data_IF_796687893708
#
_entry.id   IF_796687893708
#
_cell.length_a   1.000
_cell.length_b   1.000
_cell.length_c   1.000
_cell.angle_alpha   90.00
_cell.angle_beta   90.00
_cell.angle_gamma   90.00
#
_symmetry.space_group_name_H-M   'P 1'
#
loop_
_entity.id
_entity.type
_entity.pdbx_description
1 polymer ?
#
# COMPACT_ATOMS: atom_id res chain seq x y z
N UNK A 1 1.40 14.01 -11.39
CA UNK A 1 2.30 13.35 -12.07
C UNK A 1 3.18 14.00 -12.63
N UNK A 2 3.30 14.38 -14.00
CA UNK A 2 3.94 14.97 -14.96
C UNK A 2 4.87 16.48 -14.40
N UNK A 3 4.56 17.27 -13.34
CA UNK A 3 5.16 18.73 -12.52
C UNK A 3 6.13 17.51 -11.46
N UNK A 4 6.24 16.29 -11.02
CA UNK A 4 7.20 15.97 -10.52
C UNK A 4 8.09 15.18 -10.85
N UNK A 5 7.42 14.81 -12.53
CA UNK A 5 8.68 13.74 -13.08
C UNK A 5 9.50 14.93 -13.62
N UNK A 6 9.02 16.22 -14.18
CA UNK A 6 9.34 17.29 -14.65
C UNK A 6 10.91 17.79 -13.99
N UNK A 7 10.10 17.95 -12.09
CA UNK A 7 10.94 18.56 -11.36
C UNK A 7 12.22 17.60 -11.04
N UNK A 8 12.43 16.60 -11.26
CA UNK A 8 13.60 15.44 -10.58
C UNK A 8 12.96 15.16 -9.42
N UNK A 9 11.74 15.50 -8.74
CA UNK A 9 11.34 15.24 -7.51
C UNK A 9 11.31 13.25 -6.92
N UNK A 10 11.26 12.45 -7.59
CA UNK A 10 11.09 11.40 -7.60
C UNK A 10 12.53 10.24 -6.70
N UNK A 11 13.84 11.09 -7.77
CA UNK A 11 15.00 10.47 -7.14
C UNK A 11 15.48 9.07 -7.67
N UNK A 12 13.85 8.12 -8.14
CA UNK A 12 14.38 7.13 -8.46
C UNK A 12 14.38 6.89 -10.18
N UNK A 13 14.91 5.78 -10.77
CA UNK A 13 14.89 5.39 -12.23
C UNK A 13 13.30 4.79 -13.02
N UNK A 14 12.53 4.51 -11.77
CA UNK A 14 11.12 3.76 -12.02
C UNK A 14 10.22 4.44 -11.08
N UNK A 15 8.87 4.62 -11.72
CA UNK A 15 7.60 5.47 -11.22
C UNK A 15 6.43 3.96 -11.50
N UNK A 16 5.83 3.51 -10.31
CA UNK A 16 4.87 2.81 -10.92
C UNK A 16 3.54 4.12 -10.13
N UNK A 17 2.69 4.20 -11.39
CA UNK A 17 1.42 5.63 -11.30
C UNK A 17 -0.28 4.34 -11.05
N UNK A 18 0.07 4.20 -9.96
CA UNK A 18 -1.69 3.64 -9.65
C UNK A 18 -2.82 4.29 -10.02
N UNK A 19 -3.54 3.69 -11.04
CA UNK A 19 -4.52 4.30 -11.69
C UNK A 19 -5.76 3.61 -11.10
N UNK A 20 -6.54 4.65 -10.13
CA UNK A 20 -7.83 3.99 -9.68
C UNK A 20 -9.23 4.72 -9.78
N UNK A 21 -9.82 3.97 -10.42
CA UNK A 21 -11.15 5.13 -10.55
C UNK A 21 -12.10 5.43 -9.71
N UNK A 22 -12.27 3.92 -9.27
CA UNK A 22 -13.16 4.13 -8.02
C UNK A 22 -12.74 5.27 -6.88
N UNK A 23 -13.99 6.14 -6.78
CA UNK A 23 -13.91 6.81 -5.55
C UNK A 23 -14.63 6.53 -4.60
N UNK A 24 -14.47 6.20 -2.94
CA UNK A 24 -14.92 5.51 -1.99
C UNK A 24 -13.93 6.33 -0.82
N UNK A 25 -15.08 7.49 0.55
CA UNK A 25 -14.18 8.14 1.17
C UNK A 25 -13.33 6.77 2.24
N UNK A 26 -13.70 5.82 2.00
CA UNK A 26 -13.02 4.95 3.22
C UNK A 26 -11.52 4.24 2.24
N UNK A 27 -11.10 4.44 0.93
CA UNK A 27 -10.35 4.18 0.40
C UNK A 27 -10.07 5.64 -0.71
N UNK A 28 -10.15 6.41 0.06
CA UNK A 28 -9.47 7.79 -0.44
C UNK A 28 -7.93 7.72 -0.54
N UNK A 29 -7.58 7.61 -0.11
CA UNK A 29 -5.91 6.99 -0.60
C UNK A 29 -5.56 5.50 0.00
N UNK A 30 -4.34 5.67 -0.71
CA UNK A 30 -3.83 4.16 -1.58
C UNK A 30 -3.52 3.38 0.02
N UNK A 31 -3.11 4.36 1.16
CA UNK A 31 -2.27 3.40 2.35
C UNK A 31 -4.08 2.98 3.58
N UNK A 32 -5.00 3.65 2.80
CA UNK A 32 -6.26 3.13 2.89
C UNK A 32 -6.47 1.39 2.52
N UNK A 33 -6.58 1.12 1.42
CA UNK A 33 -6.46 0.01 0.50
C UNK A 33 -5.07 -0.96 0.74
N UNK A 34 -4.20 -0.64 0.27
CA UNK A 34 -3.27 -1.21 0.26
C UNK A 34 -1.58 -0.83 0.73
N UNK A 35 -0.82 -1.49 1.52
CA UNK A 35 0.23 -1.24 2.19
C UNK A 35 1.55 -1.91 2.04
N UNK A 36 2.78 -1.34 2.26
CA UNK A 36 3.73 -2.30 2.44
C UNK A 36 4.21 -2.66 3.90
N UNK A 37 4.63 -4.37 3.93
CA UNK A 37 4.87 -4.59 5.06
C UNK A 37 6.39 -4.63 5.57
N UNK A 38 6.75 -5.55 4.13
CA UNK A 38 8.37 -5.52 3.91
C UNK A 38 8.46 -5.68 2.47
N UNK A 39 9.84 -5.80 1.96
CA UNK A 39 10.28 -6.09 0.24
C UNK A 39 9.63 -7.10 -0.10
N UNK A 40 9.33 -8.21 0.07
CA UNK A 40 8.41 -9.11 -0.21
C UNK A 40 7.22 -9.35 0.57
N UNK A 41 6.60 -8.66 1.22
CA UNK A 41 5.29 -9.18 1.84
C UNK A 41 4.31 -7.39 2.01
N UNK A 42 3.45 -7.46 1.23
CA UNK A 42 1.53 -6.10 1.60
C UNK A 42 0.91 -6.98 1.82
N UNK A 43 -0.25 -5.67 1.75
CA UNK A 43 -1.48 -5.81 1.91
C UNK A 43 -2.53 -5.31 1.14
N UNK A 44 -3.28 -5.66 0.75
CA UNK A 44 -4.34 -5.48 -0.01
C UNK A 44 -5.84 -5.47 0.05
N UNK A 45 -6.69 -4.20 0.18
CA UNK A 45 -8.02 -5.20 0.72
C UNK A 45 -8.64 -6.25 -0.54
N UNK A 46 -9.29 -7.13 0.14
CA UNK A 46 -9.72 -8.36 -0.34
C UNK A 46 -10.80 -8.10 -1.93
N UNK A 47 -11.52 -6.95 -1.98
CA UNK A 47 -12.52 -6.21 -3.08
C UNK A 47 -11.44 -5.85 -4.46
N UNK A 48 -10.18 -5.47 -3.53
CA UNK A 48 -9.29 -4.98 -4.76
C UNK A 48 -8.44 -6.47 -5.10
N UNK A 49 -8.67 -7.41 -4.20
CA UNK A 49 -7.45 -8.45 -4.76
C UNK A 49 -8.01 -9.09 -5.71
N UNK A 50 -9.78 -9.30 -5.45
CA UNK A 50 -10.60 -10.48 -6.81
C UNK A 50 -10.80 -9.57 -7.62
N UNK A 51 -11.03 -8.18 -7.85
CA UNK A 51 -11.74 -7.18 -9.17
C UNK A 51 -10.93 -8.50 -9.93
N UNK A 52 -11.76 -8.04 -11.10
CA UNK A 52 -11.60 -8.14 -12.34
C UNK A 52 -11.78 -6.92 -13.70
N UNK A 53 -10.98 -7.02 -14.64
CA UNK A 53 -11.17 -6.03 -15.55
C UNK A 53 -12.89 -5.80 -15.76
N UNK A 54 -13.22 -4.53 -15.71
CA UNK A 54 -14.47 -4.16 -15.75
C UNK A 54 -15.50 -3.73 -14.11
N UNK A 55 -14.75 -4.35 -13.04
CA UNK A 55 -15.30 -3.87 -11.61
C UNK A 55 -14.76 -2.63 -11.38
N UNK A 56 -15.61 -2.00 -10.60
CA UNK A 56 -15.67 -1.11 -9.94
C UNK A 56 -14.03 -0.57 -9.11
N UNK A 57 -14.09 -1.77 -8.09
CA UNK A 57 -12.66 -1.86 -7.96
C UNK A 57 -11.02 -2.44 -8.40
N UNK A 58 -11.49 -2.49 -9.84
CA UNK A 58 -10.34 -2.95 -10.47
C UNK A 58 -9.69 -1.65 -10.59
N UNK A 59 -8.09 -2.02 -10.51
CA UNK A 59 -6.98 -1.10 -10.08
C UNK A 59 -5.87 -1.78 -11.25
N UNK A 60 -5.22 -0.31 -12.13
CA UNK A 60 -4.14 -0.66 -12.64
C UNK A 60 -3.20 0.25 -12.66
N UNK A 61 -1.60 -0.21 -13.23
CA UNK A 61 -0.28 0.52 -12.89
C UNK A 61 0.36 0.92 -14.07
N UNK A 62 0.50 2.31 -14.14
CA UNK A 62 1.37 2.67 -15.03
C UNK A 62 2.70 2.93 -14.99
N UNK A 63 4.19 2.06 -15.69
CA UNK A 63 5.29 2.59 -15.38
C UNK A 63 5.82 3.29 -16.09
N UNK A 64 6.32 3.85 -15.62
CA UNK A 64 7.15 5.02 -16.09
C UNK A 64 8.87 4.15 -15.56
N UNK A 65 9.92 4.37 -16.66
CA UNK A 65 11.15 4.22 -16.55
C UNK A 65 12.09 5.68 -17.32
N UNK A 66 12.93 5.74 -16.77
CA UNK A 66 14.30 6.55 -17.37
C UNK A 66 15.34 5.75 -16.75
N UNK A 67 16.62 6.09 -18.37
CA UNK A 67 17.83 5.49 -18.21
C UNK A 67 18.36 6.31 -16.69
N UNK A 68 19.78 5.81 -16.11
CA UNK A 68 20.52 6.23 -15.53
C UNK A 68 21.03 7.78 -15.74
N UNK A 69 21.31 8.71 -15.18
CA UNK A 69 21.37 9.84 -15.79
C UNK A 69 20.83 10.54 -16.79
N UNK A 70 19.30 10.19 -17.08
CA UNK A 70 18.57 11.02 -17.79
C UNK A 70 17.59 11.47 -16.82
N UNK A 71 16.64 12.69 -17.46
CA UNK A 71 15.50 13.38 -16.40
C UNK A 71 14.47 12.98 -16.79
N UNK A 72 14.52 12.63 -18.67
CA UNK A 72 12.70 12.32 -18.83
C UNK A 72 12.46 10.74 -18.36
N UNK A 73 11.00 10.50 -18.08
CA UNK A 73 10.78 9.78 -17.87
C UNK A 73 9.45 8.99 -19.15
N UNK A 74 9.59 7.95 -19.53
CA UNK A 74 9.07 7.26 -20.61
C UNK A 74 7.70 6.16 -20.12
N UNK A 75 6.61 6.18 -20.31
CA UNK A 75 5.71 5.47 -20.19
C UNK A 75 5.93 3.94 -21.15
N UNK A 76 6.53 2.92 -19.93
CA UNK A 76 7.05 1.83 -20.45
C UNK A 76 5.85 0.80 -20.45
N UNK A 77 5.19 0.55 -19.76
CA UNK A 77 3.69 -0.26 -19.86
C UNK A 77 2.91 0.28 -19.24
N UNK A 78 1.69 0.02 -19.57
CA UNK A 78 0.53 0.61 -19.23
C UNK A 78 -0.68 -0.23 -18.86
N UNK A 79 -1.56 -0.08 -18.00
CA UNK A 79 -2.73 -0.47 -17.76
C UNK A 79 -2.04 -1.96 -17.28
N UNK A 80 -1.45 -1.89 -16.70
CA UNK A 80 -0.96 -3.74 -16.22
C UNK A 80 -2.20 -3.56 -14.49
N UNK A 81 -2.52 -4.82 -14.89
CA UNK A 81 -3.28 -4.95 -13.53
C UNK A 81 -2.98 -4.94 -12.39
N UNK A 82 -3.27 -4.05 -11.04
CA UNK A 82 -2.28 -4.03 -9.80
C UNK A 82 -1.71 -5.37 -8.85
N UNK A 83 -2.64 -6.34 -8.91
CA UNK A 83 -2.24 -8.02 -8.20
C UNK A 83 -1.10 -8.20 -8.97
N UNK A 84 -0.98 -8.42 -10.19
CA UNK A 84 -0.43 -9.03 -11.15
C UNK A 84 1.00 -7.87 -11.27
N UNK A 85 1.04 -6.90 -11.25
CA UNK A 85 2.29 -6.17 -10.61
C UNK A 85 3.00 -6.34 -9.50
N UNK A 86 2.29 -6.67 -8.66
CA UNK A 86 2.33 -6.39 -7.25
C UNK A 86 3.20 -7.68 -6.93
N UNK A 87 2.62 -9.26 -7.86
CA UNK A 87 3.18 -10.19 -7.82
C UNK A 87 4.95 -10.62 -8.56
N UNK A 88 4.74 -9.63 -10.07
CA UNK A 88 5.63 -9.53 -10.52
C UNK A 88 6.92 -9.01 -9.65
N UNK A 89 6.54 -7.59 -9.07
CA UNK A 89 7.84 -7.31 -8.28
C UNK A 89 7.90 -8.23 -6.98
N UNK A 90 7.41 -9.20 -7.11
CA UNK A 90 8.06 -10.52 -5.82
C UNK A 90 6.92 -10.14 -4.36
N UNK A 91 6.14 -9.53 -4.41
CA UNK A 91 5.60 -9.67 -2.99
C UNK A 91 4.60 -10.92 -3.11
N UNK A 92 4.54 -11.38 -1.94
CA UNK A 92 2.91 -11.82 -1.33
C UNK A 92 2.31 -10.95 -1.10
N UNK A 93 1.16 -11.44 -0.86
CA UNK A 93 -0.06 -10.29 -0.60
C UNK A 93 -0.98 -10.35 0.39
N UNK A 94 -1.00 -10.27 1.51
CA UNK A 94 -2.05 -10.86 2.21
C UNK A 94 -3.64 -9.78 1.94
N UNK A 95 -4.63 -10.99 1.59
CA UNK A 95 -5.99 -10.18 1.76
C UNK A 95 -6.64 -9.78 2.66
N UNK A 96 -6.77 -8.76 2.79
CA UNK A 96 -7.53 -8.02 4.19
C UNK A 96 -9.02 -7.82 3.62
N UNK A 97 -9.81 -8.88 4.48
CA UNK A 97 -11.35 -8.99 4.74
C UNK A 97 -11.96 -7.50 4.94
N UNK A 98 -12.95 -7.48 4.73
CA UNK A 98 -14.01 -5.99 4.45
C UNK A 98 -14.19 -5.78 6.02
N UNK A 99 -14.63 -6.56 6.92
CA UNK A 99 -14.38 -6.61 8.47
C UNK A 99 -13.37 -5.84 9.21
N UNK A 100 -12.35 -5.93 8.82
CA UNK A 100 -10.93 -5.57 8.84
C UNK A 100 -10.33 -4.16 8.47
N UNK A 101 -10.97 -4.14 6.43
CA UNK A 101 -10.96 -3.19 6.29
C UNK A 101 -11.52 -1.76 6.94
N UNK A 102 -13.14 -2.15 7.37
CA UNK A 102 -13.86 -1.22 8.01
C UNK A 102 -12.74 -0.91 9.71
N UNK A 103 -11.73 -1.83 9.98
CA UNK A 103 -11.50 -1.00 11.30
C UNK A 103 -9.78 -0.90 10.42
N UNK A 104 -9.74 0.09 9.39
CA UNK A 104 -8.25 0.33 8.93
C UNK A 104 -7.04 -0.66 9.10
N UNK A 105 -7.44 -1.72 8.96
CA UNK A 105 -7.05 -3.07 9.22
C UNK A 105 -5.57 -2.56 7.97
N UNK A 106 -5.48 -1.85 6.70
CA UNK A 106 -4.34 -1.49 5.97
C UNK A 106 -3.62 -0.50 6.10
N UNK A 107 -4.09 0.79 7.46
CA UNK A 107 -3.42 2.37 7.82
C UNK A 107 -2.76 2.08 8.89
N UNK A 108 -1.39 0.73 8.37
CA UNK A 108 -0.54 0.58 9.52
C UNK A 108 0.98 1.40 9.23
N UNK A 109 1.50 1.65 10.12
CA UNK A 109 2.83 2.29 10.26
C UNK A 109 3.97 1.19 10.43
N UNK A 110 4.56 0.88 8.89
CA UNK A 110 5.69 -0.06 9.12
C UNK A 110 7.11 0.46 9.54
N UNK A 111 7.39 0.09 10.93
CA UNK A 111 8.41 0.32 11.88
C UNK A 111 10.02 0.14 11.60
N UNK A 112 9.70 -1.51 10.75
CA UNK A 112 10.54 -1.88 10.80
C UNK A 112 10.20 -3.23 9.47
N UNK A 113 11.77 -3.87 9.23
CA UNK A 113 11.01 -5.06 8.06
C UNK A 113 9.98 -6.43 9.20
N UNK A 114 9.03 -6.69 8.25
CA UNK A 114 8.04 -7.35 9.29
C UNK A 114 7.50 -7.23 10.88
N UNK A 115 7.40 -5.64 10.69
CA UNK A 115 7.79 -5.09 12.13
C UNK A 115 6.42 -3.86 11.84
N UNK A 116 5.32 -3.99 12.34
CA UNK A 116 4.13 -2.70 11.89
C UNK A 116 3.37 -2.22 13.36
N UNK A 117 3.10 -1.03 13.46
CA UNK A 117 2.42 -0.43 14.25
C UNK A 117 0.87 -0.56 13.58
N UNK A 118 0.10 -1.02 14.38
CA UNK A 118 -1.56 -1.24 13.60
C UNK A 118 -2.65 -1.05 14.69
N UNK A 119 -4.27 -0.56 14.29
CA UNK A 119 -5.21 -0.36 14.97
C UNK A 119 -5.02 -1.86 15.96
N UNK A 120 -5.79 -1.75 16.99
CA UNK A 120 -6.33 -2.77 17.68
C UNK A 120 -7.93 -3.15 16.81
N UNK A 121 -8.03 -4.50 17.46
CA UNK A 121 -9.51 -5.10 17.47
C UNK A 121 -9.98 -5.28 16.19
N UNK A 122 -8.65 -5.62 15.17
CA UNK A 122 -8.90 -6.73 14.26
C UNK A 122 -9.17 -8.21 14.36
N UNK A 123 -9.80 -8.96 13.64
CA UNK A 123 -10.08 -10.39 13.60
C UNK A 123 -8.92 -10.92 13.76
N UNK A 124 -9.52 -12.27 14.32
CA UNK A 124 -8.60 -13.11 15.12
C UNK A 124 -7.51 -13.94 13.79
N UNK A 125 -8.26 -14.15 12.33
CA UNK A 125 -8.09 -14.61 11.33
C UNK A 125 -7.12 -13.83 10.81
N UNK A 126 -7.07 -12.46 10.68
CA UNK A 126 -6.29 -11.38 10.01
C UNK A 126 -4.96 -11.18 11.25
N UNK A 127 -4.99 -11.49 12.44
CA UNK A 127 -3.77 -11.53 13.14
C UNK A 127 -3.10 -12.86 13.14
N UNK A 128 -3.24 -13.82 13.18
CA UNK A 128 -2.74 -15.35 12.51
C UNK A 128 -2.02 -14.97 11.46
N UNK A 129 -3.24 -14.42 10.65
CA UNK A 129 -2.24 -14.20 8.70
C UNK A 129 -1.02 -13.51 9.15
N UNK A 130 -0.85 -12.62 9.68
CA UNK A 130 -0.02 -11.58 10.19
C UNK A 130 1.29 -12.97 10.80
N UNK A 131 0.95 -13.51 11.92
CA UNK A 131 1.93 -14.29 12.49
C UNK A 131 2.46 -15.28 11.64
N UNK A 132 1.55 -16.30 10.51
CA UNK A 132 2.18 -16.73 10.01
C UNK A 132 2.86 -16.36 8.95
N UNK A 133 2.94 -14.93 8.33
CA UNK A 133 3.90 -14.55 8.00
C UNK A 133 5.27 -13.96 8.69
N UNK A 134 5.33 -14.21 9.44
CA UNK A 134 6.28 -13.73 10.67
C UNK A 134 6.18 -12.41 10.60
N UNK A 135 4.79 -11.82 10.81
CA UNK A 135 4.77 -10.22 11.30
C UNK A 135 4.41 -10.14 12.68
N UNK A 136 5.47 -9.62 13.20
CA UNK A 136 5.41 -8.75 14.56
C UNK A 136 4.05 -7.43 14.47
N UNK A 137 3.14 -7.21 15.20
CA UNK A 137 2.51 -6.21 15.17
C UNK A 137 2.52 -5.61 16.85
N UNK A 138 2.08 -4.22 16.46
CA UNK A 138 1.94 -3.39 18.24
C UNK A 138 0.64 -2.65 17.87
N UNK A 139 -0.10 -3.33 18.55
CA UNK A 139 -1.63 -3.01 18.85
C UNK A 139 -1.85 -1.85 19.49
N UNK A 140 -2.32 -0.53 18.04
CA UNK A 140 -2.60 0.68 19.30
C UNK A 140 -4.24 0.81 19.25
N UNK A 141 -4.64 1.45 20.76
CA UNK A 141 -5.98 1.77 20.93
C UNK A 141 -6.65 3.19 20.23
N UNK A 142 -6.43 2.76 18.62
CA UNK A 142 -6.81 3.73 18.04
C UNK A 142 -8.51 3.90 17.33
N UNK A 143 -9.41 3.00 18.03
CA UNK A 143 -11.18 2.76 17.58
C UNK A 143 -11.75 4.31 17.47
N UNK A 144 -11.13 5.11 18.44
CA UNK A 144 -11.52 6.46 18.25
C UNK A 144 -11.39 7.51 16.94
N UNK A 145 -9.87 7.46 16.96
CA UNK A 145 -9.43 8.24 15.62
C UNK A 145 -9.80 7.82 14.30
N UNK A 146 -10.05 6.39 14.06
CA UNK A 146 -10.36 6.09 12.85
C UNK A 146 -11.46 6.28 11.96
N UNK A 147 -12.69 7.21 13.00
CA UNK A 147 -13.72 7.57 12.90
C UNK A 147 -13.23 9.07 12.00
N UNK A 148 -12.23 9.59 11.58
CA UNK A 148 -11.68 10.79 11.51
C UNK A 148 -11.39 9.96 9.83
N UNK A 149 -11.47 8.53 8.90
CA UNK A 149 -11.42 7.98 7.68
C UNK A 149 -9.55 7.54 7.71
N UNK A 150 -8.77 7.68 8.76
CA UNK A 150 -7.31 6.78 8.96
C UNK A 150 -7.01 6.26 10.50
N UNK A 151 -5.59 5.75 10.26
CA UNK A 151 -5.32 4.87 11.39
C UNK A 151 -3.96 5.35 11.64
N UNK A 152 -2.70 4.15 11.98
CA UNK A 152 -1.32 5.10 12.23
C UNK A 152 -0.97 5.40 10.96
N UNK A 153 -0.82 4.98 10.00
CA UNK A 153 -0.02 5.60 8.74
C UNK A 153 -0.65 6.77 8.48
N UNK A 154 -2.18 7.35 8.56
CA UNK A 154 -2.45 8.32 8.09
C UNK A 154 -2.24 9.45 9.32
N UNK A 155 -2.16 9.78 10.26
CA UNK A 155 -1.49 10.27 11.39
C UNK A 155 -0.26 10.23 11.62
N UNK A 156 0.65 9.60 10.95
CA UNK A 156 1.97 9.49 11.24
C UNK A 156 2.57 10.40 9.96
N UNK A 157 3.75 10.74 10.32
CA UNK A 157 5.20 11.58 9.34
C UNK A 157 6.23 11.17 9.56
N UNK A 158 6.94 10.22 8.38
CA UNK A 158 8.15 10.29 8.73
C UNK A 158 9.30 11.21 8.76
N UNK A 159 9.87 11.60 9.96
CA UNK A 159 10.96 12.80 10.08
C UNK A 159 12.55 12.58 9.81
N UNK A 160 12.99 11.07 9.67
CA UNK A 160 14.03 10.69 9.76
C UNK A 160 13.74 9.47 9.76
N UNK A 161 14.78 8.72 8.59
CA UNK A 161 15.07 7.56 8.44
C UNK A 161 16.53 6.88 8.92
N UNK A 162 16.58 5.98 9.35
CA UNK A 162 18.11 5.74 9.50
C UNK A 162 18.32 4.33 8.92
N UNK A 163 19.56 4.40 8.03
CA UNK A 163 19.55 3.22 7.30
C UNK A 163 20.77 2.27 8.53
N UNK A 164 20.01 1.13 8.79
CA UNK A 164 20.87 0.23 9.17
C UNK A 164 21.87 -0.41 8.15
N UNK A 165 23.35 -0.14 8.28
CA UNK A 165 24.40 -0.57 7.78
C UNK A 165 24.51 -2.31 7.58
#
# INVERSE_FOLDING_TARGET
>A
IQQIMDADAFGHNTIAVVNDHKWWQMQMHLDTYFNIIDKDLCTLVESRYYAKEGDPEWVTVDLYTRKEGEKEYTLTHKDIPFVEFLEKQGFTIIPIKLKDELHYANNYLTIAPRHIMAVGNQSIELQEAFAKHGVTVEWIPLETLIKGYGAAHCMTQVIRVELSE
#
